data_IF_838830379391
#
_entry.id   IF_838830379391
#
_cell.length_a   1.000
_cell.length_b   1.000
_cell.length_c   1.000
_cell.angle_alpha   90.00
_cell.angle_beta   90.00
_cell.angle_gamma   90.00
#
_symmetry.space_group_name_H-M   'P 1'
#
loop_
_entity.id
_entity.type
_entity.pdbx_description
1 polymer ?
#
# COMPACT_ATOMS: atom_id res chain seq x y z
N UNK A 1 30.21 23.97 11.90
CA UNK A 1 28.67 24.12 12.84
C UNK A 1 27.76 24.28 10.80
N UNK A 2 26.97 22.66 10.57
CA UNK A 2 26.95 23.00 9.34
C UNK A 2 25.85 23.81 8.78
N UNK A 3 25.78 24.60 7.96
CA UNK A 3 24.67 25.52 7.05
C UNK A 3 23.20 24.98 6.96
N UNK A 4 23.77 23.69 6.20
CA UNK A 4 23.10 22.63 5.36
C UNK A 4 21.73 22.64 6.00
N UNK A 5 21.59 22.00 7.71
CA UNK A 5 20.36 21.35 8.07
C UNK A 5 19.30 22.39 8.08
N UNK A 6 19.73 23.68 7.74
CA UNK A 6 18.02 24.59 7.32
C UNK A 6 17.15 24.25 6.73
N UNK A 7 17.50 23.98 5.35
CA UNK A 7 16.15 23.62 4.35
C UNK A 7 15.85 21.90 4.50
N UNK A 8 15.81 21.17 5.68
CA UNK A 8 15.28 20.11 5.86
C UNK A 8 13.72 20.18 5.57
N UNK A 9 13.11 20.48 4.90
CA UNK A 9 11.33 20.72 4.82
C UNK A 9 11.24 19.21 5.54
N UNK A 10 10.16 19.75 6.61
CA UNK A 10 9.74 18.07 7.42
C UNK A 10 8.51 17.86 5.74
N UNK A 11 9.46 16.84 5.22
CA UNK A 11 7.99 16.19 4.38
C UNK A 11 6.99 15.76 5.21
N UNK A 12 5.33 15.88 4.60
CA UNK A 12 4.38 15.46 5.07
C UNK A 12 4.03 13.94 5.18
N UNK A 13 3.44 13.61 6.14
CA UNK A 13 3.29 12.25 6.19
C UNK A 13 2.74 11.80 4.77
N UNK A 14 1.47 12.16 4.05
CA UNK A 14 1.23 12.28 2.32
C UNK A 14 2.27 12.16 1.96
N UNK A 15 3.12 13.10 1.67
CA UNK A 15 4.21 12.86 0.96
C UNK A 15 4.72 11.53 0.40
N UNK A 16 4.91 11.26 2.50
CA UNK A 16 6.09 10.41 2.27
C UNK A 16 5.55 8.93 1.89
N UNK A 17 4.21 9.01 1.75
CA UNK A 17 3.18 7.47 1.21
C UNK A 17 3.50 7.68 -0.43
N UNK A 18 3.23 9.21 -0.80
CA UNK A 18 3.03 9.03 -2.42
C UNK A 18 4.28 8.35 -2.89
N UNK A 19 5.50 8.97 -2.31
CA UNK A 19 6.82 8.62 -2.56
C UNK A 19 6.98 6.74 -2.31
N UNK A 20 5.97 6.51 -1.22
CA UNK A 20 6.14 4.63 -0.83
C UNK A 20 5.41 4.46 -2.53
N UNK A 21 4.33 4.55 -2.65
CA UNK A 21 3.45 4.48 -3.69
C UNK A 21 4.00 4.15 -5.66
N UNK A 22 4.76 5.49 -5.98
CA UNK A 22 5.56 5.73 -6.86
C UNK A 22 6.56 4.65 -6.81
N UNK A 23 7.62 4.57 -5.87
CA UNK A 23 8.55 3.36 -5.67
C UNK A 23 7.86 2.35 -6.43
N UNK A 24 6.89 1.57 -5.24
CA UNK A 24 6.17 0.21 -5.46
C UNK A 24 5.72 -0.20 -6.73
N UNK A 25 4.82 1.09 -7.22
CA UNK A 25 4.25 0.82 -8.87
C UNK A 25 5.72 1.08 -9.73
N UNK A 26 6.62 1.77 -9.77
CA UNK A 26 8.02 1.51 -10.24
C UNK A 26 8.66 0.10 -10.17
N UNK A 27 9.48 0.07 -9.71
CA UNK A 27 10.12 -1.26 -8.98
C UNK A 27 9.93 -2.63 -8.22
N UNK A 28 8.74 -2.41 -7.43
CA UNK A 28 8.04 -3.26 -6.97
C UNK A 28 8.06 -4.91 -7.75
N UNK A 29 8.17 -6.07 -7.08
CA UNK A 29 7.47 -7.34 -7.33
C UNK A 29 5.98 -7.78 -7.59
N UNK A 30 5.75 -8.33 -8.59
CA UNK A 30 4.59 -8.36 -8.83
C UNK A 30 4.11 -9.91 -8.01
N UNK A 31 3.14 -9.93 -7.10
CA UNK A 31 2.73 -10.75 -6.50
C UNK A 31 1.24 -11.01 -6.57
N UNK A 32 0.56 -11.74 -5.64
CA UNK A 32 -0.66 -11.58 -5.58
C UNK A 32 -1.24 -11.70 -4.53
N UNK A 33 -2.61 -11.17 -4.00
CA UNK A 33 -2.56 -11.34 -2.52
C UNK A 33 -3.71 -11.79 -2.54
N UNK A 34 -4.84 -12.24 -1.30
CA UNK A 34 -6.19 -12.37 -0.90
C UNK A 34 -6.92 -11.74 -0.14
N UNK A 35 -7.83 -10.93 -0.61
CA UNK A 35 -8.33 -9.98 0.12
C UNK A 35 -9.32 -10.08 0.80
N UNK A 36 -9.02 -9.76 2.39
CA UNK A 36 -9.26 -10.06 4.00
C UNK A 36 -10.61 -9.33 3.58
N UNK A 37 -10.96 -7.66 3.34
CA UNK A 37 -12.41 -6.87 3.32
C UNK A 37 -12.01 -5.52 2.92
N UNK A 38 -12.76 -4.76 2.83
CA UNK A 38 -12.52 -3.59 2.83
C UNK A 38 -13.53 -2.64 3.91
N UNK A 39 -13.32 -1.44 4.83
CA UNK A 39 -13.82 -0.78 5.52
C UNK A 39 -13.37 0.44 5.27
N UNK A 40 -14.77 1.52 5.75
CA UNK A 40 -14.66 2.82 6.23
C UNK A 40 -14.03 3.43 7.37
N UNK A 41 -12.72 4.12 6.97
CA UNK A 41 -12.20 4.45 8.89
C UNK A 41 -13.55 5.72 9.05
N UNK A 42 -13.14 6.10 10.06
CA UNK A 42 -14.20 7.29 10.79
C UNK A 42 -14.28 8.76 9.71
N UNK A 43 -13.30 9.09 8.96
CA UNK A 43 -12.82 10.03 8.34
C UNK A 43 -13.54 9.83 6.61
N UNK A 44 -14.54 8.78 6.45
CA UNK A 44 -15.26 7.86 5.22
C UNK A 44 -14.24 7.31 4.04
N UNK A 45 -12.99 7.50 4.39
CA UNK A 45 -11.91 6.29 3.41
C UNK A 45 -12.14 4.66 3.30
N UNK A 46 -11.87 4.66 2.22
CA UNK A 46 -12.43 2.78 2.31
C UNK A 46 -11.01 2.46 2.37
N UNK A 47 -10.76 1.34 3.75
CA UNK A 47 -9.48 0.94 3.87
C UNK A 47 -9.18 -0.59 3.61
N UNK A 48 -8.99 -0.93 2.56
CA UNK A 48 -8.83 -2.53 1.98
C UNK A 48 -7.51 -3.42 3.41
N UNK A 49 -8.17 -4.09 3.20
CA UNK A 49 -7.37 -5.51 4.43
C UNK A 49 -7.10 -6.76 3.16
N UNK A 50 -5.57 -7.04 3.40
CA UNK A 50 -5.15 -8.20 2.16
C UNK A 50 -4.29 -8.98 3.10
N UNK A 51 -4.30 -10.34 2.38
CA UNK A 51 -3.21 -11.19 2.77
C UNK A 51 -2.49 -11.83 2.12
N UNK A 52 -0.88 -12.00 1.96
CA UNK A 52 0.00 -12.66 1.15
C UNK A 52 1.02 -13.26 1.76
N UNK A 53 1.55 -14.38 0.90
CA UNK A 53 2.57 -15.32 1.15
C UNK A 53 4.02 -15.06 0.49
N UNK A 54 5.42 -14.75 1.30
CA UNK A 54 6.48 -13.93 0.52
C UNK A 54 7.53 -15.26 1.42
N UNK A 55 8.41 -16.68 0.26
CA UNK A 55 9.03 -16.81 0.78
C UNK A 55 8.74 -18.10 2.07
N UNK A 56 7.11 -18.08 2.40
CA UNK A 56 7.12 -19.12 3.03
C UNK A 56 6.31 -18.00 3.99
N UNK A 57 6.46 -16.78 4.64
CA UNK A 57 5.82 -16.03 5.37
C UNK A 57 4.63 -15.40 5.11
N UNK A 58 3.57 -15.62 5.66
CA UNK A 58 2.50 -14.82 5.67
C UNK A 58 2.69 -13.23 6.45
N UNK A 59 1.74 -12.55 5.58
CA UNK A 59 1.98 -11.10 5.59
C UNK A 59 0.35 -10.35 5.64
N UNK A 60 -0.13 -9.75 6.40
CA UNK A 60 -1.25 -9.04 6.18
C UNK A 60 -0.87 -7.50 6.36
N UNK A 61 -1.54 -6.80 5.57
CA UNK A 61 -1.45 -5.39 5.43
C UNK A 61 -2.83 -4.77 5.24
N UNK A 62 -2.69 -3.56 5.64
CA UNK A 62 -3.87 -2.10 5.00
C UNK A 62 -3.58 -1.16 4.57
N UNK A 63 -4.34 -0.77 3.52
CA UNK A 63 -4.25 0.31 2.42
C UNK A 63 -5.35 0.81 2.10
N UNK A 64 -4.95 2.23 2.51
CA UNK A 64 -6.51 3.23 1.42
C UNK A 64 -6.52 3.38 0.17
N UNK A 65 -7.82 2.88 -0.04
CA UNK A 65 -7.56 3.57 -1.47
C UNK A 65 -7.86 4.41 -2.22
N UNK A 66 -7.31 4.47 -3.43
CA UNK A 66 -7.33 5.98 -4.03
C UNK A 66 -8.68 6.29 -4.83
N UNK A 67 -9.16 7.06 -5.42
CA UNK A 67 -10.22 7.37 -5.82
C UNK A 67 -10.61 6.28 -7.21
N UNK A 68 -9.06 6.05 -7.53
CA UNK A 68 -9.60 5.09 -8.79
C UNK A 68 -9.31 3.49 -8.28
N UNK A 69 -9.36 3.05 -7.69
CA UNK A 69 -9.48 2.02 -6.83
C UNK A 69 -11.28 1.81 -6.16
N UNK A 70 -11.18 3.07 -5.38
CA UNK A 70 -12.93 3.22 -5.29
C UNK A 70 -13.88 3.02 -6.30
N UNK A 71 -13.65 3.44 -7.60
CA UNK A 71 -14.33 3.00 -8.07
C UNK A 71 -14.24 1.87 -9.01
N UNK A 72 -13.66 1.11 -8.16
CA UNK A 72 -13.44 -0.55 -8.67
C UNK A 72 -13.68 -1.70 -7.60
N UNK A 73 -14.85 -1.27 -6.21
CA UNK A 73 -15.14 -1.72 -5.03
C UNK A 73 -15.19 -3.03 -5.12
N UNK A 74 -15.63 -3.33 -6.48
CA UNK A 74 -16.24 -5.04 -6.37
C UNK A 74 -14.97 -5.82 -6.62
N UNK A 75 -13.55 -5.25 -6.89
CA UNK A 75 -12.47 -5.91 -7.14
C UNK A 75 -12.54 -6.53 -5.65
N UNK A 76 -12.43 -5.80 -4.64
CA UNK A 76 -12.44 -5.97 -3.49
C UNK A 76 -13.35 -6.52 -2.36
N UNK A 77 -14.02 -7.24 -2.94
CA UNK A 77 -14.76 -8.30 -2.03
C UNK A 77 -14.05 -9.34 -1.54
N UNK A 78 -14.24 -9.54 0.08
CA UNK A 78 -13.87 -10.93 0.81
C UNK A 78 -13.49 -12.20 -0.33
N UNK A 79 -12.08 -12.52 0.09
CA UNK A 79 -11.87 -13.58 -1.01
C UNK A 79 -11.54 -13.71 -2.44
N UNK A 80 -11.70 -12.19 -3.11
CA UNK A 80 -10.95 -11.93 -4.19
C UNK A 80 -9.61 -12.04 -4.20
N UNK A 81 -9.00 -12.42 -5.18
CA UNK A 81 -7.47 -12.39 -5.64
C UNK A 81 -7.00 -11.04 -6.28
N UNK A 82 -6.21 -10.02 -5.89
CA UNK A 82 -5.47 -8.88 -6.04
C UNK A 82 -4.29 -8.98 -6.86
N UNK A 83 -3.80 -8.02 -7.30
CA UNK A 83 -2.55 -8.15 -7.74
C UNK A 83 -2.07 -7.10 -6.78
N UNK A 84 -0.55 -7.63 -6.12
CA UNK A 84 -0.12 -6.54 -5.86
C UNK A 84 1.50 -6.47 -5.89
N UNK A 85 1.71 -5.28 -5.39
CA UNK A 85 3.51 -4.96 -5.64
C UNK A 85 4.53 -4.97 -4.32
N UNK A 86 5.46 -5.56 -4.02
CA UNK A 86 6.03 -5.67 -2.63
C UNK A 86 7.35 -4.83 -3.21
N UNK A 87 8.21 -4.88 -2.04
CA UNK A 87 9.59 -4.22 -2.30
C UNK A 87 9.87 -5.94 -1.65
N UNK A 88 10.98 -6.65 -2.57
CA UNK A 88 11.68 -7.97 -2.47
C UNK A 88 12.11 -7.96 -1.09
N UNK A 89 13.30 -6.80 -0.75
CA UNK A 89 14.08 -6.38 0.36
C UNK A 89 13.39 -6.28 1.46
N UNK A 90 11.85 -5.88 1.34
CA UNK A 90 10.94 -5.40 2.28
C UNK A 90 9.57 -5.94 1.66
N UNK A 91 9.15 -7.37 2.11
CA UNK A 91 7.99 -7.94 1.69
C UNK A 91 6.97 -7.30 2.37
N UNK A 92 7.29 -6.99 4.03
CA UNK A 92 5.94 -6.09 4.28
C UNK A 92 5.76 -4.87 3.91
N UNK A 93 6.58 -4.13 2.95
CA UNK A 93 6.32 -3.10 2.08
C UNK A 93 5.44 -3.74 0.71
N UNK A 94 4.10 -3.66 0.80
CA UNK A 94 3.36 -3.72 -0.31
C UNK A 94 2.29 -2.14 -0.76
N UNK A 95 1.67 -2.83 -1.83
CA UNK A 95 0.32 -2.02 -1.97
C UNK A 95 0.19 -3.02 -3.26
N UNK A 96 -1.32 -2.80 -2.88
CA UNK A 96 -2.12 -3.81 -4.08
C UNK A 96 -2.55 -2.29 -5.08
N UNK A 97 -2.54 -3.08 -6.29
CA UNK A 97 -2.43 -1.98 -7.62
C UNK A 97 -4.09 -2.01 -8.45
#
# INVERSE_FOLDING_TARGET
MSFLARFRRKQSKEDIEIARRALLLRSGRIGEAMVLGADEDGDGNLILSYSYTIGGVDYQAFQKLDAAQCLRESDYLPGARVVLRYDPHRPANSLVV
#
